data_IF_764153936920
#
_entry.id   IF_764153936920
#
_cell.length_a   1.000
_cell.length_b   1.000
_cell.length_c   1.000
_cell.angle_alpha   90.00
_cell.angle_beta   90.00
_cell.angle_gamma   90.00
#
_symmetry.space_group_name_H-M   'P 1'
#
loop_
_entity.id
_entity.type
_entity.pdbx_description
1 polymer ?
#
# COMPACT_ATOMS: atom_id res chain seq x y z
N UNK A 1 7.41 -17.95 -13.21
CA UNK A 1 6.68 -16.47 -13.03
C UNK A 1 5.44 -16.29 -13.75
N UNK A 2 5.56 -17.59 -15.34
CA UNK A 2 4.02 -17.24 -16.21
C UNK A 2 3.22 -18.25 -15.47
N UNK A 3 3.56 -19.07 -14.79
CA UNK A 3 2.47 -20.26 -14.00
C UNK A 3 1.60 -19.17 -12.44
N UNK A 4 1.76 -18.33 -12.71
CA UNK A 4 1.64 -17.27 -11.38
C UNK A 4 -0.11 -16.69 -11.81
N UNK A 5 0.16 -16.57 -13.32
CA UNK A 5 -1.67 -15.90 -13.72
C UNK A 5 -2.53 -17.28 -14.12
N UNK A 6 -1.92 -19.03 -14.24
CA UNK A 6 -2.43 -19.99 -14.58
C UNK A 6 -3.76 -20.12 -14.06
N UNK A 7 -4.49 -20.56 -14.86
CA UNK A 7 -6.02 -20.92 -14.66
C UNK A 7 -6.19 -22.13 -14.28
N UNK A 8 -4.87 -22.76 -14.50
CA UNK A 8 -4.54 -24.21 -13.46
C UNK A 8 -4.15 -24.03 -11.99
N UNK A 9 -4.35 -24.50 -10.83
CA UNK A 9 -4.33 -23.76 -9.67
C UNK A 9 -3.20 -24.32 -8.57
N UNK A 10 -2.88 -25.77 -9.45
CA UNK A 10 -2.25 -26.55 -9.05
C UNK A 10 -0.60 -25.99 -9.47
N UNK A 11 -0.59 -25.58 -10.70
CA UNK A 11 0.25 -24.54 -11.36
C UNK A 11 1.10 -23.59 -11.07
N UNK A 12 0.02 -22.51 -10.26
CA UNK A 12 0.18 -21.54 -9.29
C UNK A 12 0.24 -21.77 -8.22
N UNK A 13 0.09 -22.53 -7.43
CA UNK A 13 0.82 -23.35 -6.08
C UNK A 13 1.72 -23.72 -5.79
N UNK A 14 2.21 -24.38 -7.12
CA UNK A 14 3.37 -24.66 -7.45
C UNK A 14 4.57 -23.42 -7.65
N UNK A 15 3.86 -22.55 -8.40
CA UNK A 15 4.66 -21.39 -8.50
C UNK A 15 4.93 -20.21 -7.20
N UNK A 16 3.94 -20.62 -6.37
CA UNK A 16 4.06 -19.62 -5.51
C UNK A 16 4.97 -20.80 -4.10
N UNK A 17 5.11 -21.46 -4.38
CA UNK A 17 6.31 -22.69 -3.84
C UNK A 17 7.79 -22.37 -4.08
N UNK A 18 8.02 -22.01 -5.20
CA UNK A 18 8.97 -21.40 -5.51
C UNK A 18 9.10 -20.53 -5.35
N UNK A 19 8.34 -19.38 -5.54
CA UNK A 19 8.59 -18.25 -4.89
C UNK A 19 9.09 -17.89 -3.52
N UNK A 20 8.35 -18.58 -3.22
CA UNK A 20 8.72 -18.74 -1.07
C UNK A 20 10.58 -19.37 -0.96
N UNK A 21 10.87 -20.52 -1.88
CA UNK A 21 11.62 -21.23 -1.51
C UNK A 21 12.94 -20.00 -2.56
N UNK A 22 12.91 -19.63 -3.55
CA UNK A 22 14.19 -19.11 -4.78
C UNK A 22 13.31 -17.50 -4.42
N UNK A 23 12.63 -17.29 -4.34
CA UNK A 23 12.36 -15.78 -4.64
C UNK A 23 12.99 -14.62 -4.80
N UNK A 24 13.39 -14.05 -5.60
CA UNK A 24 14.42 -12.61 -5.45
C UNK A 24 13.03 -11.47 -5.94
N UNK A 25 14.10 -10.02 -5.86
CA UNK A 25 12.74 -9.20 -6.03
C UNK A 25 12.39 -8.83 -7.51
N UNK A 26 12.76 -9.94 -8.42
CA UNK A 26 12.02 -9.75 -9.62
C UNK A 26 10.43 -10.43 -9.31
N UNK A 27 10.25 -11.35 -8.42
CA UNK A 27 8.85 -11.71 -8.29
C UNK A 27 7.75 -11.33 -7.65
N UNK A 28 8.33 -9.96 -6.91
CA UNK A 28 7.33 -9.05 -6.46
C UNK A 28 6.36 -8.67 -7.38
N UNK A 29 6.61 -7.57 -8.36
CA UNK A 29 5.97 -7.19 -9.19
C UNK A 29 4.80 -8.14 -10.02
N UNK A 30 5.38 -9.39 -10.70
CA UNK A 30 4.82 -10.15 -10.92
C UNK A 30 3.73 -11.21 -10.04
N UNK A 31 4.16 -11.15 -8.68
CA UNK A 31 2.83 -11.63 -7.40
C UNK A 31 2.15 -10.22 -7.12
N UNK A 32 2.11 -9.25 -7.54
CA UNK A 32 1.45 -7.98 -7.17
C UNK A 32 0.42 -8.32 -8.54
N UNK A 33 0.88 -8.31 -9.21
CA UNK A 33 -0.22 -8.33 -10.94
C UNK A 33 -1.07 -9.75 -10.82
N UNK A 34 -0.24 -10.71 -10.25
CA UNK A 34 -1.36 -12.24 -9.78
C UNK A 34 -2.12 -11.92 -9.04
N UNK A 35 -2.08 -11.54 -8.07
CA UNK A 35 -2.87 -11.06 -6.51
C UNK A 35 -3.82 -9.83 -7.38
N UNK A 36 -3.67 -9.15 -7.90
CA UNK A 36 -4.35 -7.99 -8.72
C UNK A 36 -5.31 -8.96 -9.75
N UNK A 37 -5.03 -9.87 -10.28
CA UNK A 37 -5.79 -10.28 -11.81
C UNK A 37 -6.38 -11.64 -10.83
N UNK A 38 -6.28 -12.49 -9.81
CA UNK A 38 -7.12 -13.31 -9.28
C UNK A 38 -8.60 -13.10 -8.67
N UNK A 39 -8.98 -13.46 -8.74
CA UNK A 39 -10.49 -13.59 -7.88
C UNK A 39 -10.12 -14.12 -6.01
N UNK A 40 -11.43 -13.38 -5.48
CA UNK A 40 -11.07 -13.91 -3.92
C UNK A 40 -10.95 -15.31 -4.28
N UNK A 41 -10.16 -16.36 -3.34
CA UNK A 41 -9.69 -17.80 -3.49
C UNK A 41 -8.80 -18.12 -1.97
N UNK A 42 -7.85 -19.35 -1.83
CA UNK A 42 -6.94 -19.56 -1.20
C UNK A 42 -5.76 -19.49 -1.28
N UNK A 43 -5.56 -19.32 -2.80
CA UNK A 43 -4.60 -18.90 -3.51
C UNK A 43 -4.32 -17.30 -3.64
N UNK A 44 -5.32 -16.37 -3.92
CA UNK A 44 -5.08 -14.79 -3.16
C UNK A 44 -4.62 -14.99 -2.06
N UNK A 45 -5.19 -15.41 -1.29
CA UNK A 45 -5.03 -15.14 0.29
C UNK A 45 -3.83 -15.38 0.27
N UNK A 46 -2.99 -16.40 0.00
CA UNK A 46 -1.48 -17.29 -0.09
C UNK A 46 -0.71 -16.06 -0.09
N UNK A 47 -1.17 -15.16 -1.73
CA UNK A 47 -0.56 -14.18 -2.30
C UNK A 47 -0.19 -12.76 -1.26
N UNK A 48 -1.21 -12.95 -1.13
CA UNK A 48 -1.62 -11.71 0.27
C UNK A 48 -0.76 -11.63 1.40
N UNK A 49 -0.66 -13.12 1.76
CA UNK A 49 0.49 -13.69 2.77
C UNK A 49 1.69 -13.40 2.34
N UNK A 50 2.02 -13.69 1.69
CA UNK A 50 3.34 -13.67 1.10
C UNK A 50 4.09 -12.20 0.65
N UNK A 51 2.95 -11.24 -0.16
CA UNK A 51 2.83 -9.74 -0.29
C UNK A 51 3.50 -9.10 0.92
N UNK A 52 2.38 -9.18 2.33
CA UNK A 52 2.60 -8.84 3.67
C UNK A 52 3.64 -8.92 4.29
N UNK A 53 4.30 -10.03 4.00
CA UNK A 53 5.73 -10.48 5.06
C UNK A 53 6.91 -10.77 4.26
N UNK A 54 6.68 -9.78 2.90
CA UNK A 54 7.97 -9.65 2.50
C UNK A 54 8.99 -8.61 2.86
N UNK A 55 10.78 -8.91 3.33
CA UNK A 55 11.95 -8.66 3.29
C UNK A 55 12.82 -8.63 2.39
N UNK A 56 12.63 -8.46 1.29
CA UNK A 56 13.39 -8.34 0.17
C UNK A 56 13.67 -6.82 0.16
N UNK A 57 15.24 -6.77 -0.13
CA UNK A 57 16.01 -5.55 -0.22
C UNK A 57 15.44 -4.94 -1.51
N UNK A 58 15.10 -3.31 -1.64
CA UNK A 58 14.55 -2.81 -2.52
C UNK A 58 12.89 -3.23 -2.90
N UNK A 59 12.12 -4.23 -1.90
CA UNK A 59 10.81 -4.33 -2.31
C UNK A 59 10.04 -3.02 -2.32
N UNK A 60 10.13 -2.37 -0.93
CA UNK A 60 9.54 -1.32 -0.83
C UNK A 60 9.36 -0.49 -2.02
N UNK A 61 10.50 -0.06 -2.94
CA UNK A 61 10.51 0.54 -3.97
C UNK A 61 9.06 0.03 -4.80
N UNK A 62 9.13 -1.06 -5.12
CA UNK A 62 8.10 -1.30 -6.13
C UNK A 62 6.70 -1.22 -5.95
N UNK A 63 6.34 -1.72 -4.39
CA UNK A 63 5.17 -1.14 -3.71
C UNK A 63 4.82 0.39 -3.69
N UNK A 64 5.78 1.27 -3.49
CA UNK A 64 5.73 2.77 -4.22
C UNK A 64 5.63 3.02 -5.92
N UNK A 65 6.13 2.42 -6.35
CA UNK A 65 5.93 2.11 -8.09
C UNK A 65 4.54 1.94 -8.20
N UNK A 66 3.93 0.83 -7.27
CA UNK A 66 2.69 0.46 -8.19
C UNK A 66 1.69 1.36 -7.63
N UNK A 67 1.66 2.02 -5.77
CA UNK A 67 0.82 3.09 -6.37
C UNK A 67 0.90 4.43 -6.75
N UNK A 68 1.77 4.17 -7.66
CA UNK A 68 1.74 5.59 -8.80
C UNK A 68 1.09 4.85 -9.83
N UNK A 69 0.77 3.71 -10.03
CA UNK A 69 0.22 2.79 -11.59
C UNK A 69 -0.93 3.08 -11.23
N UNK A 70 -1.82 3.75 -12.05
CA UNK A 70 -3.25 3.61 -12.21
C UNK A 70 -3.79 2.31 -12.93
N UNK A 71 -3.34 1.53 -13.27
CA UNK A 71 -3.34 0.58 -13.73
C UNK A 71 -3.20 -1.06 -12.53
N UNK A 72 -2.75 -0.24 -11.39
CA UNK A 72 -2.82 -1.24 -10.23
C UNK A 72 -3.88 -0.58 -8.96
N UNK A 73 -4.51 0.09 -9.37
CA UNK A 73 -5.67 1.38 -8.23
C UNK A 73 -6.47 -0.03 -7.49
N UNK A 74 -7.04 -0.74 -8.67
CA UNK A 74 -7.58 -2.29 -7.58
C UNK A 74 -7.17 -2.47 -6.61
N UNK A 75 -6.31 -2.66 -6.52
CA UNK A 75 -5.36 -3.22 -5.22
C UNK A 75 -4.65 -2.08 -4.66
N UNK A 76 -4.99 -0.54 -4.61
CA UNK A 76 -4.27 0.24 -3.78
C UNK A 76 -4.69 0.05 -2.38
N UNK A 77 -5.45 0.17 -1.76
CA UNK A 77 -5.75 -0.55 -0.44
C UNK A 77 -4.77 -1.71 -0.17
N UNK A 78 -4.71 -2.78 -0.91
CA UNK A 78 -3.85 -3.74 -0.55
C UNK A 78 -2.67 -3.74 -0.62
N UNK A 79 -2.02 -2.61 -2.02
CA UNK A 79 -0.41 -2.00 -1.73
C UNK A 79 -0.34 -1.10 0.03
N UNK A 80 -1.41 -0.75 0.72
CA UNK A 80 -1.16 0.24 1.69
C UNK A 80 -0.80 -0.58 2.79
N UNK A 81 -1.50 -1.65 2.36
CA UNK A 81 -1.60 -2.77 4.11
C UNK A 81 -0.36 -3.45 3.61
N UNK A 82 0.28 -4.09 3.04
CA UNK A 82 1.10 -4.55 2.61
C UNK A 82 2.66 -3.93 2.64
N UNK A 83 2.42 -2.61 2.47
CA UNK A 83 3.92 -1.69 3.10
C UNK A 83 3.71 -1.62 4.59
N UNK A 84 2.77 -1.71 5.29
CA UNK A 84 2.93 -1.62 6.84
C UNK A 84 2.69 -2.74 7.53
N UNK A 85 2.37 -4.16 6.52
CA UNK A 85 2.40 -5.20 7.04
C UNK A 85 4.05 -6.03 7.17
N UNK A 86 4.75 -5.36 5.74
CA UNK A 86 6.17 -5.40 5.71
C UNK A 86 6.99 -4.90 6.58
N UNK A 87 6.09 -3.48 7.00
CA UNK A 87 7.13 -2.98 8.00
C UNK A 87 7.82 -1.83 6.85
N UNK A 88 7.89 -1.72 6.13
CA UNK A 88 7.96 -0.97 4.93
C UNK A 88 8.19 0.68 5.59
N UNK A 89 9.33 0.75 5.33
CA UNK A 89 9.41 2.84 5.55
C UNK A 89 8.98 3.56 4.27
N UNK A 90 7.66 4.31 4.57
CA UNK A 90 6.80 4.83 3.30
C UNK A 90 6.80 7.01 3.57
N UNK A 91 8.14 6.86 4.80
CA UNK A 91 7.93 8.42 5.48
C UNK A 91 8.17 9.42 4.12
N UNK A 92 9.26 8.98 3.96
CA UNK A 92 9.59 9.52 1.99
C UNK A 92 8.75 9.56 1.00
N UNK A 93 7.05 9.42 1.48
CA UNK A 93 6.63 8.85 0.26
C UNK A 93 5.45 9.19 0.46
N UNK A 94 4.97 10.31 1.78
CA UNK A 94 3.94 10.08 2.16
C UNK A 94 2.74 11.19 1.59
N UNK A 95 3.39 12.09 0.73
CA UNK A 95 2.43 12.25 -0.06
C UNK A 95 1.64 11.66 -1.09
N UNK A 96 2.39 11.12 -1.61
CA UNK A 96 1.76 9.62 -2.42
C UNK A 96 1.03 8.84 -1.11
N UNK A 97 1.49 8.85 -0.25
CA UNK A 97 0.18 7.53 0.41
C UNK A 97 -1.24 8.16 1.08
N UNK A 98 -0.93 9.50 1.19
CA UNK A 98 -2.20 10.29 1.35
C UNK A 98 -2.98 10.72 0.33
N UNK A 99 -1.90 10.47 -0.41
CA UNK A 99 -3.27 11.12 -2.34
C UNK A 99 -3.30 9.83 -2.33
N UNK A 100 -2.85 8.77 -2.10
CA UNK A 100 -3.99 7.18 -2.64
C UNK A 100 -5.00 7.04 -1.51
N UNK A 101 -4.49 7.13 -0.42
CA UNK A 101 -5.66 6.97 0.95
C UNK A 101 -6.69 8.04 0.69
N UNK A 102 -6.80 9.08 0.38
CA UNK A 102 -7.76 10.44 0.03
C UNK A 102 -8.28 10.55 -0.96
N UNK A 103 -8.08 9.40 -2.10
CA UNK A 103 -8.92 9.43 -3.55
C UNK A 103 -9.33 7.93 -3.74
N UNK A 104 -8.76 7.03 -2.82
CA UNK A 104 -9.21 5.32 -2.90
C UNK A 104 -10.73 5.07 -1.93
N UNK A 105 -11.13 4.23 -1.57
CA UNK A 105 -11.80 4.20 -0.52
C UNK A 105 -11.84 3.77 0.79
N UNK A 106 -12.86 3.69 1.58
CA UNK A 106 -12.56 3.54 3.28
C UNK A 106 -11.33 2.83 3.13
N UNK A 107 -11.42 1.49 2.97
CA UNK A 107 -10.06 0.84 3.11
C UNK A 107 -8.69 1.35 2.51
N UNK A 108 -8.92 2.34 1.66
CA UNK A 108 -7.34 2.75 1.26
C UNK A 108 -7.08 3.95 2.44
N UNK A 109 -8.20 4.62 2.71
CA UNK A 109 -8.25 5.71 4.00
C UNK A 109 -7.88 5.07 5.07
N UNK A 110 -8.40 3.69 5.36
CA UNK A 110 -8.40 2.99 6.93
C UNK A 110 -6.52 2.62 6.69
N UNK A 111 -5.94 2.17 5.73
CA UNK A 111 -4.54 1.70 5.69
C UNK A 111 -3.52 3.21 5.42
N UNK A 112 -3.85 4.35 4.89
CA UNK A 112 -3.31 5.09 4.51
C UNK A 112 -3.02 6.17 6.47
N UNK A 113 -4.12 5.91 7.20
CA UNK A 113 -3.84 5.93 8.55
C UNK A 113 -3.36 5.86 9.41
N UNK A 114 -3.13 4.01 9.63
CA UNK A 114 -2.48 3.12 10.14
C UNK A 114 -1.00 3.56 9.16
N UNK A 115 -0.09 3.62 8.20
CA UNK A 115 0.72 4.13 7.71
C UNK A 115 1.53 5.14 8.38
N UNK A 116 0.33 6.38 8.26
CA UNK A 116 0.90 7.81 9.28
C UNK A 116 0.85 8.05 10.24
N UNK A 117 -0.12 7.05 11.38
CA UNK A 117 0.23 6.97 12.63
C UNK A 117 1.47 6.45 12.99
N UNK A 118 2.29 5.60 12.36
CA UNK A 118 3.09 4.53 12.30
C UNK A 118 4.85 5.15 11.92
N UNK A 119 4.49 6.56 11.64
CA UNK A 119 5.44 7.28 10.80
C UNK A 119 6.23 8.21 12.10
N UNK A 120 6.96 8.06 13.21
CA UNK A 120 7.95 8.58 13.87
C UNK A 120 8.32 10.35 13.29
N UNK A 121 8.96 10.11 12.24
CA UNK A 121 9.72 11.55 11.89
C UNK A 121 9.69 11.33 10.16
N UNK A 122 9.82 12.84 9.64
CA UNK A 122 9.59 12.70 8.10
C UNK A 122 11.03 13.94 8.03
N UNK A 123 12.04 13.63 6.95
CA UNK A 123 13.27 14.75 6.59
C UNK A 123 12.31 16.02 6.10
N UNK A 124 11.76 15.46 4.74
CA UNK A 124 11.71 16.08 3.63
C UNK A 124 9.95 17.10 3.86
N UNK A 125 10.06 18.01 4.50
CA UNK A 125 9.61 19.04 4.72
C UNK A 125 8.82 18.89 3.74
N UNK A 126 8.65 19.02 2.68
CA UNK A 126 7.94 19.58 1.20
C UNK A 126 6.61 18.06 1.14
N UNK A 127 7.17 16.96 1.55
CA UNK A 127 6.32 15.56 1.37
C UNK A 127 5.54 16.08 2.84
N UNK A 128 5.84 16.42 3.57
CA UNK A 128 5.05 16.49 4.67
C UNK A 128 3.79 17.60 4.95
N UNK A 129 4.11 18.62 3.93
CA UNK A 129 3.03 19.75 3.64
C UNK A 129 2.21 19.26 2.56
N UNK A 130 2.70 18.61 1.35
CA UNK A 130 1.89 17.83 0.50
C UNK A 130 1.06 16.90 1.08
N UNK A 131 1.85 16.07 1.82
CA UNK A 131 0.91 15.11 2.45
C UNK A 131 -0.69 15.72 3.76
N UNK A 132 -0.55 16.74 4.25
CA UNK A 132 -1.05 17.20 4.90
C UNK A 132 -2.22 18.55 3.47
N UNK A 133 -2.23 18.65 3.08
CA UNK A 133 -2.48 19.12 1.35
C UNK A 133 -3.28 18.64 1.08
N UNK A 134 -3.11 17.30 0.79
CA UNK A 134 -4.09 16.46 0.17
C UNK A 134 -4.99 15.84 1.36
N UNK A 135 -4.68 15.82 2.58
CA UNK A 135 -5.95 15.24 3.64
C UNK A 135 -7.03 16.40 3.76
N UNK A 136 -6.25 17.57 4.00
CA UNK A 136 -7.08 18.94 3.94
C UNK A 136 -8.38 19.21 3.00
N UNK A 137 -7.36 18.91 1.70
CA UNK A 137 -8.74 19.12 0.34
C UNK A 137 -9.52 17.85 -0.11
N UNK A 138 -9.24 16.61 0.78
CA UNK A 138 -10.25 15.25 0.92
C UNK A 138 -11.59 15.45 1.84
N UNK A 139 -11.00 16.25 3.45
CA UNK A 139 -11.77 16.80 4.33
C UNK A 139 -12.73 17.80 3.73
N UNK A 140 -12.24 18.61 2.82
CA UNK A 140 -13.12 19.59 2.24
C UNK A 140 -14.31 19.58 1.30
N UNK A 141 -13.69 18.71 0.29
CA UNK A 141 -14.54 17.84 -1.01
C UNK A 141 -15.07 16.65 -0.29
N UNK A 142 -15.34 16.06 0.56
CA UNK A 142 -16.16 15.17 0.95
C UNK A 142 -17.48 15.53 1.44
N UNK A 143 -18.26 14.20 0.76
CA UNK A 143 -19.60 14.46 1.81
C UNK A 143 -20.02 13.78 2.73
N UNK A 144 -19.10 12.32 2.78
CA UNK A 144 -19.08 10.97 3.54
C UNK A 144 -18.36 11.27 4.45
N UNK A 145 -19.02 11.42 5.52
CA UNK A 145 -18.69 11.25 6.75
C UNK A 145 -17.64 10.27 7.30
N UNK A 146 -18.40 8.84 6.80
CA UNK A 146 -17.25 7.48 7.34
C UNK A 146 -15.86 7.80 7.11
N UNK A 147 -15.42 8.07 5.55
CA UNK A 147 -14.03 8.27 4.93
C UNK A 147 -13.37 9.55 5.82
N UNK A 148 -14.44 10.62 6.18
CA UNK A 148 -13.96 11.69 6.98
C UNK A 148 -13.26 11.79 8.11
N UNK A 149 -14.20 10.81 9.01
CA UNK A 149 -14.27 9.97 10.34
C UNK A 149 -12.49 9.56 10.44
N UNK A 150 -11.96 9.37 9.29
CA UNK A 150 -10.17 8.29 8.83
C UNK A 150 -9.52 9.89 8.40
N UNK A 151 -9.74 11.08 7.98
CA UNK A 151 -8.74 11.93 7.63
C UNK A 151 -8.62 12.85 8.42
N UNK A 152 -9.95 13.07 9.06
CA UNK A 152 -9.35 13.84 10.37
C UNK A 152 -8.61 13.52 11.33
N UNK A 153 -8.35 11.93 11.90
CA UNK A 153 -7.46 11.95 12.42
C UNK A 153 -5.80 11.64 11.58
N UNK A 154 -6.17 11.27 10.63
CA UNK A 154 -4.77 11.52 9.55
C UNK A 154 -3.95 12.81 9.30
N UNK A 155 -4.86 13.83 9.31
CA UNK A 155 -4.69 15.42 9.38
C UNK A 155 -4.24 15.35 10.63
N UNK A 156 -4.85 14.75 11.91
CA UNK A 156 -3.94 15.40 13.22
C UNK A 156 -2.70 14.65 13.41
N UNK A 157 -2.31 13.32 13.03
CA UNK A 157 -1.08 12.49 13.14
C UNK A 157 0.24 13.25 12.05
N UNK A 158 -0.50 14.20 10.81
CA UNK A 158 0.32 14.99 10.02
C UNK A 158 0.55 16.08 10.57
N UNK A 159 0.03 17.01 11.24
CA UNK A 159 0.14 18.02 12.31
C UNK A 159 0.95 17.83 13.47
N UNK A 160 0.98 16.76 13.99
CA UNK A 160 1.92 16.16 15.13
C UNK A 160 2.83 16.22 14.79
N UNK A 161 3.67 15.57 13.47
CA UNK A 161 5.13 15.29 13.23
C UNK A 161 5.59 16.43 12.59
N UNK A 162 4.71 17.58 11.75
CA UNK A 162 5.15 19.63 11.59
C UNK A 162 5.20 19.84 12.79
N UNK A 163 4.66 19.60 14.17
CA UNK A 163 5.09 20.12 15.51
C UNK A 163 6.40 19.48 16.33
N UNK A 164 6.95 18.63 15.82
CA UNK A 164 8.02 17.70 15.77
C UNK A 164 9.61 17.59 15.41
N UNK A 165 8.84 18.27 14.35
CA UNK A 165 10.60 19.11 13.63
C UNK A 165 10.84 20.27 14.17
#
# INVERSE_FOLDING_TARGET
MKDLNSSNDSKVSAALDLALEKGDIKWVRPLLYAFRDRNEDELRERMSEMLSTIKLSGAEGIYIEELENTESSSIHADILGFIWSAGFDASNKLDLVTRVATTGDFRAAMEGLTIIEQCESIEEEHVLLDAILNVRTAIENTDDESVKALYEPMLASLLKLERNQ
#
